data_IF_080727739381
#
_entry.id   IF_080727739381
#
_cell.length_a   1.000
_cell.length_b   1.000
_cell.length_c   1.000
_cell.angle_alpha   90.00
_cell.angle_beta   90.00
_cell.angle_gamma   90.00
#
_symmetry.space_group_name_H-M   'P 1'
#
loop_
_entity.id
_entity.type
_entity.pdbx_description
1 polymer ?
#
# COMPACT_ATOMS: atom_id res chain seq x y z
N UNK A 1 36.46 1.57 3.75
CA UNK A 1 34.74 1.32 4.10
C UNK A 1 33.75 1.09 2.90
N UNK A 2 33.28 0.15 2.91
CA UNK A 2 32.83 -0.38 1.29
C UNK A 2 31.77 0.13 1.11
N UNK A 3 31.09 0.74 -0.27
CA UNK A 3 29.89 1.19 -0.81
C UNK A 3 29.21 0.36 -0.76
N UNK A 4 29.08 -1.12 -0.57
CA UNK A 4 28.13 -1.89 -0.77
C UNK A 4 27.14 -2.25 0.79
N UNK A 5 27.45 -1.91 1.62
CA UNK A 5 26.99 -1.93 3.09
C UNK A 5 26.11 -1.05 2.95
N UNK A 6 26.07 -0.16 2.86
CA UNK A 6 25.15 1.19 2.89
C UNK A 6 23.92 1.08 1.65
N UNK A 7 24.38 0.26 0.82
CA UNK A 7 23.24 -0.15 0.22
C UNK A 7 22.16 -0.99 0.83
N UNK A 8 22.45 -2.36 1.05
CA UNK A 8 22.00 -3.08 2.05
C UNK A 8 21.52 -2.63 2.89
N UNK A 9 21.92 -2.00 3.76
CA UNK A 9 21.21 -1.18 5.22
C UNK A 9 20.21 -0.46 4.82
N UNK A 10 19.86 -0.08 3.87
CA UNK A 10 18.49 0.95 3.02
C UNK A 10 17.70 -0.04 2.42
N UNK A 11 17.99 -1.29 1.38
CA UNK A 11 17.38 -2.11 1.10
C UNK A 11 16.33 -2.76 2.80
N UNK A 12 17.27 -3.24 3.40
CA UNK A 12 16.88 -3.71 5.18
C UNK A 12 15.68 -3.11 5.32
N UNK A 13 16.12 -1.63 5.97
CA UNK A 13 15.04 -0.20 6.42
C UNK A 13 13.58 -0.63 5.75
N UNK A 14 13.80 -0.28 4.23
CA UNK A 14 12.84 -0.52 3.49
C UNK A 14 12.11 -1.71 3.79
N UNK A 15 12.44 -3.00 3.66
CA UNK A 15 12.04 -4.15 3.97
C UNK A 15 11.35 -4.12 5.28
N UNK A 16 12.04 -3.53 6.45
CA UNK A 16 11.59 -3.38 7.90
C UNK A 16 10.08 -2.70 8.05
N UNK A 17 10.24 -1.33 7.07
CA UNK A 17 9.61 -0.93 7.11
C UNK A 17 8.14 -0.89 6.47
N UNK A 18 8.07 -1.93 5.01
CA UNK A 18 6.71 -2.55 4.55
C UNK A 18 6.49 -3.85 5.89
N UNK A 19 7.07 -4.53 6.49
CA UNK A 19 6.40 -5.64 7.24
C UNK A 19 6.00 -5.19 9.06
N UNK A 20 6.59 -3.71 8.61
CA UNK A 20 5.93 -3.21 10.36
C UNK A 20 4.31 -2.35 9.49
N UNK A 21 3.83 -1.85 8.32
CA UNK A 21 3.02 -1.27 8.20
C UNK A 21 2.22 -2.30 7.72
N UNK A 22 2.95 -3.47 7.20
CA UNK A 22 1.77 -5.04 7.23
C UNK A 22 1.40 -5.17 8.36
N UNK A 23 1.96 -4.95 9.52
CA UNK A 23 1.41 -6.05 10.62
C UNK A 23 0.71 -4.67 10.98
N UNK A 24 0.79 -3.06 10.85
CA UNK A 24 -0.23 -2.49 11.54
C UNK A 24 -1.42 -2.28 10.76
N UNK A 25 -1.39 -2.53 9.67
CA UNK A 25 -2.33 -2.40 8.71
C UNK A 25 -3.31 -3.58 8.66
N UNK A 26 -2.67 -4.89 8.17
CA UNK A 26 -3.26 -6.37 8.61
C UNK A 26 -4.04 -6.78 9.41
N UNK A 27 -3.38 -6.97 10.69
CA UNK A 27 -3.63 -7.43 11.77
C UNK A 27 -4.29 -7.15 12.23
N UNK A 28 -4.96 -5.91 12.30
CA UNK A 28 -6.40 -5.37 12.97
C UNK A 28 -7.32 -6.26 12.49
N UNK A 29 -7.29 -6.16 11.14
CA UNK A 29 -8.03 -6.95 10.40
C UNK A 29 -8.58 -8.16 10.57
N UNK A 30 -7.36 -9.04 11.02
CA UNK A 30 -7.14 -10.50 11.02
C UNK A 30 -8.00 -10.87 12.64
N UNK A 31 -7.54 -9.86 13.34
CA UNK A 31 -8.28 -10.24 15.02
C UNK A 31 -9.88 -10.10 14.72
N UNK A 32 -10.28 -9.06 13.96
CA UNK A 32 -11.71 -8.69 13.99
C UNK A 32 -12.40 -9.78 12.99
N UNK A 33 -11.49 -10.50 12.29
CA UNK A 33 -12.21 -11.17 11.35
C UNK A 33 -13.00 -12.55 12.48
N UNK A 34 -11.38 -13.36 12.92
CA UNK A 34 -11.81 -14.42 13.81
C UNK A 34 -12.60 -13.51 14.87
N UNK A 35 -12.75 -12.72 15.72
CA UNK A 35 -14.08 -12.21 16.93
C UNK A 35 -15.47 -12.16 15.69
N UNK A 36 -15.47 -11.95 14.77
CA UNK A 36 -16.82 -11.81 13.92
C UNK A 36 -17.06 -13.45 13.88
N UNK A 37 -16.22 -14.76 13.63
CA UNK A 37 -16.46 -15.83 13.37
C UNK A 37 -16.70 -16.22 14.47
N UNK A 38 -15.74 -16.48 15.41
CA UNK A 38 -16.04 -17.13 16.86
C UNK A 38 -17.02 -16.55 17.67
N UNK A 39 -17.74 -15.37 17.23
CA UNK A 39 -18.92 -14.80 18.25
C UNK A 39 -20.09 -14.34 17.11
N UNK A 40 -21.21 -14.98 16.60
CA UNK A 40 -22.13 -15.07 15.60
C UNK A 40 -23.09 -14.14 16.28
N UNK A 41 -23.19 -13.89 17.32
CA UNK A 41 -24.46 -12.78 17.96
C UNK A 41 -23.14 -11.31 18.19
N UNK A 42 -21.97 -11.09 17.80
CA UNK A 42 -20.93 -10.00 17.92
C UNK A 42 -21.92 -8.73 16.88
N UNK A 43 -22.24 -9.33 15.74
CA UNK A 43 -22.90 -8.36 15.08
C UNK A 43 -24.35 -7.68 15.78
N UNK A 44 -25.37 -8.08 16.26
CA UNK A 44 -26.87 -8.08 17.00
C UNK A 44 -26.07 -6.76 18.75
N UNK A 45 -25.07 -6.93 18.84
CA UNK A 45 -24.96 -6.37 20.68
C UNK A 45 -23.59 -5.57 20.09
N UNK A 46 -23.13 -5.17 19.02
CA UNK A 46 -21.89 -4.08 19.06
C UNK A 46 -22.65 -2.64 19.33
N UNK A 47 -22.16 -2.20 20.56
CA UNK A 47 -21.90 -0.81 21.10
C UNK A 47 -21.77 0.39 19.67
N UNK A 48 -21.84 1.56 19.61
CA UNK A 48 -21.69 2.54 18.29
C UNK A 48 -20.54 2.37 18.34
N UNK A 49 -19.03 2.29 19.57
CA UNK A 49 -17.78 2.92 19.51
C UNK A 49 -17.27 1.80 18.91
N UNK A 50 -17.90 -0.33 19.41
CA UNK A 50 -17.21 -1.17 18.90
C UNK A 50 -17.58 -1.23 17.20
N UNK A 51 -18.39 -0.97 16.60
CA UNK A 51 -19.07 -0.38 15.56
C UNK A 51 -18.18 0.28 14.56
N UNK A 52 -17.49 1.19 15.23
CA UNK A 52 -16.81 2.49 14.91
C UNK A 52 -15.08 1.59 14.67
N UNK A 53 -14.82 0.88 15.41
CA UNK A 53 -13.73 0.22 15.49
C UNK A 53 -13.36 -1.03 14.71
N UNK A 54 -14.50 -1.24 14.35
CA UNK A 54 -14.77 -2.03 13.47
C UNK A 54 -14.66 -2.00 12.06
N UNK A 55 -15.43 -1.13 11.73
CA UNK A 55 -15.35 -0.26 10.32
C UNK A 55 -13.87 -0.08 9.96
N UNK A 56 -12.81 0.77 10.61
CA UNK A 56 -11.73 1.18 10.76
C UNK A 56 -10.97 0.11 10.66
N UNK A 57 -11.17 -1.19 11.40
CA UNK A 57 -10.33 -1.98 11.37
C UNK A 57 -10.46 -3.00 10.27
N UNK A 58 -11.70 -3.20 9.71
CA UNK A 58 -12.07 -3.56 8.11
C UNK A 58 -11.43 -2.73 7.17
N UNK A 59 -11.24 -1.88 7.06
CA UNK A 59 -10.58 -1.02 6.32
C UNK A 59 -9.16 -0.74 6.12
N UNK A 60 -8.37 -0.72 7.54
CA UNK A 60 -7.18 -0.86 7.38
C UNK A 60 -6.37 -1.62 6.60
N UNK A 61 -7.34 -2.85 6.04
CA UNK A 61 -6.12 -3.48 5.59
C UNK A 61 -5.72 -3.05 3.81
N UNK A 62 -6.80 -2.14 3.39
CA UNK A 62 -6.48 -1.61 2.44
C UNK A 62 -5.53 -0.52 2.32
N UNK A 63 -4.78 0.23 3.25
CA UNK A 63 -3.93 0.89 3.46
C UNK A 63 -2.53 -0.24 3.16
N UNK A 64 -2.73 -1.37 3.36
CA UNK A 64 -1.75 -2.72 2.99
C UNK A 64 -1.25 -2.45 1.41
N UNK A 65 -2.19 -2.38 0.78
CA UNK A 65 -2.02 -2.44 -0.79
C UNK A 65 -1.71 -1.08 -1.27
N UNK A 66 -2.02 0.04 -0.81
CA UNK A 66 -0.54 1.42 -1.17
C UNK A 66 0.22 1.35 -0.38
N UNK A 67 0.81 0.45 0.44
CA UNK A 67 1.77 0.38 1.08
C UNK A 67 2.96 0.74 -0.11
N UNK A 68 2.77 -0.86 -0.30
CA UNK A 68 3.65 -1.10 -1.41
C UNK A 68 4.24 -0.33 -2.31
N UNK A 69 3.67 0.71 -3.01
CA UNK A 69 3.55 1.68 -4.46
C UNK A 69 4.42 2.76 -3.71
N UNK A 70 3.85 3.20 -2.10
CA UNK A 70 4.45 4.27 -1.33
C UNK A 70 5.74 4.15 -1.02
N UNK A 71 6.35 2.98 -0.54
CA UNK A 71 7.41 2.33 -0.17
C UNK A 71 8.53 2.33 -1.48
N UNK A 72 8.14 1.90 -2.59
CA UNK A 72 9.29 1.64 -3.70
C UNK A 72 9.12 3.08 -4.42
N UNK A 73 8.23 4.07 -4.14
CA UNK A 73 7.79 5.36 -4.59
C UNK A 73 8.90 6.33 -3.80
N UNK A 74 9.07 6.23 -2.42
CA UNK A 74 9.74 7.14 -1.28
C UNK A 74 11.52 6.61 -1.38
N UNK A 75 11.77 5.25 -1.22
CA UNK A 75 12.83 4.42 -1.53
C UNK A 75 13.85 4.00 -2.45
N UNK A 76 12.87 3.85 -3.20
CA UNK A 76 13.21 3.16 -4.54
C UNK A 76 13.88 4.44 -5.92
N UNK A 77 14.83 4.28 -5.88
CA UNK A 77 15.19 5.88 -6.83
C UNK A 77 14.93 5.27 -8.50
N UNK A 78 15.51 3.98 -8.82
CA UNK A 78 15.29 3.74 -10.18
C UNK A 78 13.75 2.93 -10.38
N UNK A 79 12.87 2.72 -9.76
CA UNK A 79 11.56 2.89 -9.83
C UNK A 79 10.70 4.05 -10.15
N UNK A 80 10.92 4.98 -9.63
CA UNK A 80 10.64 6.17 -9.91
C UNK A 80 10.80 6.67 -11.07
N UNK A 81 12.37 6.60 -11.67
CA UNK A 81 12.66 6.95 -12.84
C UNK A 81 11.97 6.26 -13.92
N UNK A 82 11.63 4.93 -13.65
CA UNK A 82 11.12 3.80 -14.70
C UNK A 82 9.87 4.58 -14.74
N UNK A 83 8.96 4.57 -13.75
CA UNK A 83 7.44 5.16 -13.40
C UNK A 83 7.79 6.29 -14.05
N UNK A 84 8.15 7.58 -14.32
CA UNK A 84 8.31 8.83 -14.70
C UNK A 84 8.64 8.63 -16.42
N UNK A 85 9.60 7.78 -16.37
CA UNK A 85 10.03 7.43 -18.02
C UNK A 85 8.39 6.77 -18.50
N UNK A 86 7.60 5.73 -18.22
CA UNK A 86 6.46 4.96 -18.14
C UNK A 86 5.75 6.45 -18.87
N UNK A 87 5.47 7.29 -17.82
CA UNK A 87 4.62 8.44 -17.50
C UNK A 87 4.81 9.28 -18.91
N UNK A 88 6.17 9.88 -18.74
CA UNK A 88 5.86 10.63 -20.03
C UNK A 88 5.97 10.23 -21.73
N UNK A 89 6.48 8.46 -21.50
CA UNK A 89 6.01 7.89 -22.66
C UNK A 89 4.49 7.89 -23.35
N UNK A 90 3.72 7.38 -22.14
CA UNK A 90 2.20 7.24 -22.23
C UNK A 90 1.44 8.46 -22.54
N UNK A 91 2.08 9.50 -21.92
CA UNK A 91 1.78 10.55 -22.07
C UNK A 91 2.05 11.56 -23.86
N UNK A 92 3.24 11.26 -24.32
CA UNK A 92 3.81 11.40 -25.73
C UNK A 92 2.99 10.26 -27.05
N UNK A 93 2.24 9.41 -26.42
CA UNK A 93 1.72 8.93 -27.27
C UNK A 93 0.13 9.08 -27.19
N UNK A 94 -0.57 9.54 -26.18
CA UNK A 94 -1.89 10.07 -26.05
C UNK A 94 -2.11 11.08 -26.90
N UNK A 95 -1.12 11.91 -26.87
CA UNK A 95 -0.67 13.28 -27.79
C UNK A 95 -0.88 12.99 -29.69
N UNK A 96 -0.28 12.03 -29.79
CA UNK A 96 0.00 11.36 -31.68
C UNK A 96 -0.98 10.87 -32.05
N UNK A 97 -1.92 10.20 -30.87
CA UNK A 97 -3.38 9.39 -31.10
C UNK A 97 -4.82 11.03 -31.32
N UNK A 98 -4.66 11.66 -30.21
CA UNK A 98 -5.03 12.72 -30.33
C UNK A 98 -4.97 13.66 -31.97
N UNK A 99 -4.04 14.02 -32.32
CA UNK A 99 -3.46 14.39 -33.15
C UNK A 99 -3.86 14.21 -35.11
N UNK A 100 -3.69 12.66 -34.74
CA UNK A 100 -3.94 11.73 -35.96
C UNK A 100 -5.54 11.36 -36.03
N UNK A 101 -6.27 11.77 -35.10
CA UNK A 101 -7.35 11.43 -34.79
C UNK A 101 -8.85 12.88 -35.24
N UNK A 102 -7.79 13.91 -35.33
CA UNK A 102 -8.13 15.32 -35.97
C UNK A 102 -7.97 15.46 -37.07
N UNK A 103 -7.07 14.84 -38.09
CA UNK A 103 -6.95 14.78 -39.39
C UNK A 103 -7.65 14.30 -40.58
#
# INVERSE_FOLDING_TARGET
MFPVERKEKKITKVLVAITLLFIASFFPYVIIVIVYITNPDYENNMTSSQLTFYLIAFRLYNINNMANPIFYFFFDVKFREEVFSLYRSCWKTEQEKSLKSAT
#
